data_IF_825891722418
#
_entry.id   IF_825891722418
#
_cell.length_a   1.000
_cell.length_b   1.000
_cell.length_c   1.000
_cell.angle_alpha   90.00
_cell.angle_beta   90.00
_cell.angle_gamma   90.00
#
_symmetry.space_group_name_H-M   'P 1'
#
loop_
_entity.id
_entity.type
_entity.pdbx_description
1 polymer ?
#
# COMPACT_ATOMS: atom_id res chain seq x y z
N UNK A 1 -5.20 15.32 19.36
CA UNK A 1 -6.06 13.80 19.57
C UNK A 1 -7.29 14.10 19.03
N UNK A 2 -7.61 13.90 18.08
CA UNK A 2 -9.02 14.00 17.36
C UNK A 2 -9.58 12.35 16.84
N UNK A 3 -10.58 11.98 17.31
CA UNK A 3 -10.82 10.10 16.76
C UNK A 3 -12.52 11.20 15.92
N UNK A 4 -12.42 10.33 14.99
CA UNK A 4 -14.13 10.45 14.14
C UNK A 4 -14.02 9.03 13.30
N UNK A 5 -15.39 8.35 13.91
CA UNK A 5 -15.95 7.49 13.19
C UNK A 5 -16.98 7.91 12.69
N UNK A 6 -17.16 7.41 11.18
CA UNK A 6 -18.34 7.07 10.55
C UNK A 6 -18.64 5.70 9.98
N UNK A 7 -20.35 5.58 9.28
CA UNK A 7 -20.21 4.37 9.21
C UNK A 7 -21.44 4.40 7.75
N UNK A 8 -21.47 3.88 6.85
CA UNK A 8 -22.25 4.02 5.83
C UNK A 8 -21.63 4.22 4.25
N UNK A 9 -22.01 4.06 3.30
CA UNK A 9 -21.87 4.10 1.91
C UNK A 9 -21.20 5.80 1.79
N UNK A 10 -20.02 6.03 1.43
CA UNK A 10 -19.75 7.47 0.19
C UNK A 10 -19.78 7.77 2.33
N UNK A 11 -19.54 7.15 3.03
CA UNK A 11 -19.16 7.90 4.32
C UNK A 11 -17.90 8.43 4.33
N UNK A 12 -17.25 10.03 5.24
CA UNK A 12 -16.14 10.27 5.62
C UNK A 12 -16.00 10.66 6.84
N UNK A 13 -14.90 10.60 7.11
CA UNK A 13 -14.06 10.84 8.55
C UNK A 13 -12.44 11.71 8.49
N UNK A 14 -12.56 13.08 8.69
CA UNK A 14 -11.48 13.61 8.53
C UNK A 14 -10.91 14.55 10.22
N UNK A 15 -9.64 14.16 10.24
CA UNK A 15 -9.04 14.55 11.42
C UNK A 15 -7.74 15.33 11.21
N UNK A 16 -7.54 16.44 11.88
CA UNK A 16 -6.40 16.96 11.94
C UNK A 16 -5.66 17.14 13.18
N UNK A 17 -4.15 16.90 13.11
CA UNK A 17 -3.53 16.52 14.64
C UNK A 17 -2.76 15.71 14.83
N UNK A 18 -1.68 15.66 15.49
CA UNK A 18 -0.89 14.78 15.88
C UNK A 18 -1.91 13.74 16.66
N UNK A 19 -1.98 12.32 17.00
CA UNK A 19 -2.01 10.66 17.48
C UNK A 19 -3.28 11.19 17.10
N UNK A 20 -4.28 11.42 15.90
CA UNK A 20 -5.48 11.47 15.45
C UNK A 20 -5.89 10.04 14.31
N UNK A 21 -7.27 9.44 15.30
CA UNK A 21 -7.29 8.28 14.23
C UNK A 21 -9.11 8.75 13.07
N UNK A 22 -9.08 8.50 11.98
CA UNK A 22 -10.15 8.53 11.21
C UNK A 22 -10.49 7.16 10.31
N UNK A 23 -11.70 6.59 11.44
CA UNK A 23 -12.26 5.44 10.90
C UNK A 23 -13.52 5.42 9.78
N UNK A 24 -13.82 4.88 8.61
CA UNK A 24 -14.33 4.30 8.42
C UNK A 24 -15.62 2.87 7.73
N UNK A 25 -16.17 2.93 7.92
CA UNK A 25 -16.85 1.23 7.13
C UNK A 25 -17.97 1.87 6.66
N UNK A 26 -18.00 1.24 5.03
CA UNK A 26 -18.74 1.24 4.04
C UNK A 26 -18.40 1.10 2.38
N UNK A 27 -19.35 1.19 1.55
CA UNK A 27 -18.72 1.25 0.07
C UNK A 27 -18.20 2.38 -0.41
N UNK A 28 -17.21 3.29 -1.10
CA UNK A 28 -16.60 4.20 -1.21
C UNK A 28 -16.62 5.22 -0.21
N UNK A 29 -16.05 4.39 1.33
CA UNK A 29 -15.65 5.26 2.30
C UNK A 29 -14.59 5.96 2.15
N UNK A 30 -14.13 7.14 2.84
CA UNK A 30 -12.71 7.72 2.79
C UNK A 30 -12.35 8.14 4.20
N UNK A 31 -11.29 8.13 4.79
CA UNK A 31 -10.51 8.46 6.14
C UNK A 31 -9.37 9.22 5.42
N UNK A 32 -9.69 10.01 6.06
CA UNK A 32 -7.97 10.86 6.10
C UNK A 32 -7.66 11.43 7.41
N UNK A 33 -6.35 11.75 7.34
CA UNK A 33 -5.71 12.14 8.94
C UNK A 33 -4.46 12.81 8.27
N UNK A 34 -4.30 14.37 8.94
CA UNK A 34 -3.49 14.79 8.67
C UNK A 34 -2.46 15.34 10.24
N UNK A 35 -1.36 15.13 9.95
CA UNK A 35 -0.62 14.61 11.37
C UNK A 35 0.02 13.53 11.83
N UNK A 36 1.58 13.65 12.45
CA UNK A 36 2.32 12.43 12.60
C UNK A 36 1.48 11.91 13.55
N UNK A 37 1.82 10.63 13.57
CA UNK A 37 1.50 9.30 14.54
C UNK A 37 -0.07 8.89 14.50
N UNK A 38 -0.25 9.50 12.79
CA UNK A 38 -1.86 9.48 13.20
C UNK A 38 -2.85 7.77 12.10
N UNK A 39 -3.78 8.09 12.08
CA UNK A 39 -4.15 6.60 11.74
C UNK A 39 -5.59 6.79 10.86
N UNK A 40 -5.65 6.29 9.40
CA UNK A 40 -6.61 6.43 8.50
C UNK A 40 -7.22 4.86 8.61
N UNK A 41 -8.28 4.54 8.64
CA UNK A 41 -8.91 3.30 8.49
C UNK A 41 -9.76 3.07 7.93
N UNK A 42 -10.03 2.57 6.61
CA UNK A 42 -11.29 2.23 5.60
C UNK A 42 -11.87 0.27 5.98
N UNK A 43 -12.91 0.16 5.60
CA UNK A 43 -12.95 -1.32 5.71
C UNK A 43 -14.42 -1.01 4.33
N UNK A 44 -14.52 -1.24 3.36
CA UNK A 44 -15.29 -1.34 2.27
C UNK A 44 -14.68 -1.17 0.56
N UNK A 45 -15.26 -1.94 -0.21
CA UNK A 45 -14.85 -1.89 -1.71
C UNK A 45 -15.03 -0.17 -2.10
N UNK A 46 -14.03 -0.14 -3.16
CA UNK A 46 -13.51 1.28 -3.34
C UNK A 46 -13.20 2.04 -2.20
N UNK A 47 -12.99 2.09 -1.26
CA UNK A 47 -12.55 3.15 -0.32
C UNK A 47 -10.76 3.46 -0.01
N UNK A 48 -10.96 4.60 0.43
CA UNK A 48 -9.66 5.25 0.23
C UNK A 48 -9.24 5.76 1.60
N UNK A 49 -8.24 5.31 2.09
CA UNK A 49 -7.48 5.63 3.97
C UNK A 49 -6.16 6.57 3.52
N UNK A 50 -6.07 8.08 3.91
CA UNK A 50 -4.92 9.00 3.17
C UNK A 50 -4.56 9.57 4.79
N UNK A 51 -2.84 9.61 5.06
CA UNK A 51 -2.35 9.91 5.94
C UNK A 51 -1.16 10.70 5.27
N UNK A 52 -0.85 12.19 5.79
CA UNK A 52 0.04 13.14 5.30
C UNK A 52 0.92 13.21 6.47
N UNK A 53 1.13 12.53 7.74
CA UNK A 53 2.31 13.08 8.62
C UNK A 53 3.15 11.55 8.87
N UNK A 54 4.47 11.75 9.58
CA UNK A 54 5.57 10.66 9.83
C UNK A 54 4.61 10.07 10.76
N UNK A 55 5.71 8.67 10.78
CA UNK A 55 5.16 7.65 11.51
C UNK A 55 3.18 6.89 11.63
N UNK A 56 2.94 7.39 10.17
CA UNK A 56 1.38 7.69 10.56
C UNK A 56 1.13 6.19 9.68
N UNK A 57 -0.33 5.68 9.53
CA UNK A 57 -0.56 4.41 9.29
C UNK A 57 -2.03 4.79 8.23
N UNK A 58 -1.91 4.02 7.23
CA UNK A 58 -3.44 4.37 6.17
C UNK A 58 -3.66 2.78 6.13
N UNK A 59 -4.62 2.12 6.28
CA UNK A 59 -4.97 0.81 6.26
C UNK A 59 -6.65 0.83 5.95
N UNK A 60 -6.76 -0.07 4.43
CA UNK A 60 -7.61 -0.41 3.77
C UNK A 60 -8.02 -1.84 3.85
N UNK A 61 -9.51 -2.34 3.75
CA UNK A 61 -9.70 -3.43 3.84
C UNK A 61 -10.79 -3.67 2.51
N UNK A 62 -10.81 -3.97 1.44
CA UNK A 62 -12.20 -4.21 0.53
C UNK A 62 -11.23 -4.33 -1.31
N UNK A 63 -12.08 -5.04 -2.04
CA UNK A 63 -11.78 -4.70 -3.17
C UNK A 63 -11.37 -3.42 -3.67
N UNK A 64 -10.59 -3.08 -4.96
CA UNK A 64 -9.77 -1.61 -5.44
C UNK A 64 -10.35 -0.77 -4.68
N UNK A 65 -9.56 -1.08 -3.06
CA UNK A 65 -9.51 0.08 -1.62
C UNK A 65 -8.21 0.33 -2.47
N UNK A 66 -8.12 1.53 -2.05
CA UNK A 66 -6.74 2.40 -1.46
C UNK A 66 -6.20 2.64 -0.30
N UNK A 67 -4.75 2.91 0.37
CA UNK A 67 -3.88 3.25 1.06
C UNK A 67 -3.27 4.23 0.60
N UNK A 68 -3.28 5.74 0.82
CA UNK A 68 -1.81 6.43 0.53
C UNK A 68 -1.12 6.49 1.80
N UNK A 69 -0.24 6.93 2.33
CA UNK A 69 0.90 7.85 2.90
C UNK A 69 1.76 8.51 2.24
N UNK A 70 2.07 9.97 2.90
CA UNK A 70 2.95 10.97 2.23
C UNK A 70 3.78 11.39 3.88
N UNK A 71 4.36 10.63 4.58
CA UNK A 71 5.34 11.00 5.60
C UNK A 71 6.48 9.49 5.55
N UNK A 72 7.54 10.17 6.38
CA UNK A 72 8.45 9.26 6.74
C UNK A 72 8.33 8.24 7.57
N UNK A 73 8.41 7.18 7.51
CA UNK A 73 8.29 5.88 8.49
C UNK A 73 7.14 5.47 8.73
N UNK A 74 6.56 6.12 7.62
CA UNK A 74 5.13 5.72 7.82
C UNK A 74 4.17 4.35 6.93
N UNK A 75 2.97 4.07 6.99
CA UNK A 75 3.11 2.65 6.27
C UNK A 75 1.39 2.75 5.32
N UNK A 76 1.48 1.92 4.51
CA UNK A 76 0.20 1.64 3.75
C UNK A 76 0.08 0.60 3.54
N UNK A 77 -1.32 0.06 3.68
CA UNK A 77 -1.54 -1.33 3.92
C UNK A 77 -2.52 -1.88 3.49
N UNK A 78 -3.30 -2.74 2.16
CA UNK A 78 -4.37 -3.05 1.82
C UNK A 78 -4.61 -4.40 1.75
N UNK A 79 -5.84 -5.00 2.52
CA UNK A 79 -6.23 -5.96 1.62
C UNK A 79 -7.81 -6.15 0.95
N UNK A 80 -7.40 -6.76 -0.09
CA UNK A 80 -8.57 -7.10 -1.20
C UNK A 80 -8.12 -6.96 -2.76
N UNK A 81 -8.39 -7.67 -3.38
CA UNK A 81 -8.20 -7.95 -5.18
C UNK A 81 -8.03 -6.03 -5.57
N UNK A 82 -7.13 -6.42 -6.61
CA UNK A 82 -6.73 -4.81 -7.44
C UNK A 82 -6.51 -3.68 -6.43
N UNK A 83 -6.47 -4.20 -5.29
CA UNK A 83 -6.20 -2.96 -3.97
C UNK A 83 -5.02 -2.45 -4.21
N UNK A 84 -4.89 -1.31 -3.79
CA UNK A 84 -3.48 -0.33 -4.13
C UNK A 84 -2.71 0.18 -2.95
N UNK A 85 -1.49 0.07 -2.56
CA UNK A 85 -0.90 0.82 -1.45
C UNK A 85 0.61 1.39 -1.95
N UNK A 86 0.10 2.25 -1.58
CA UNK A 86 1.34 3.99 -2.29
C UNK A 86 1.92 4.70 -0.98
N UNK A 87 3.12 4.79 -1.00
CA UNK A 87 4.16 5.26 -0.08
C UNK A 87 5.03 6.91 -0.56
N UNK A 88 5.11 7.72 -0.35
CA UNK A 88 5.81 8.83 -0.81
C UNK A 88 7.13 9.32 0.29
N UNK A 89 7.26 8.72 1.67
CA UNK A 89 7.97 9.21 2.59
C UNK A 89 8.95 7.88 2.70
N UNK A 90 10.56 8.87 2.76
CA UNK A 90 11.31 7.64 3.45
C UNK A 90 11.15 6.90 4.21
N UNK A 91 11.83 5.61 4.33
CA UNK A 91 12.13 4.55 5.04
C UNK A 91 10.31 4.22 5.30
N UNK A 92 9.64 4.33 4.46
CA UNK A 92 7.92 3.92 4.67
C UNK A 92 7.64 2.89 3.60
N UNK A 93 6.74 1.82 4.37
CA UNK A 93 6.88 0.73 3.78
C UNK A 93 5.10 0.90 3.27
N UNK A 94 4.75 -0.40 1.63
CA UNK A 94 3.46 0.05 1.26
C UNK A 94 3.32 -1.67 0.85
N UNK A 95 2.28 -2.68 1.77
CA UNK A 95 2.00 -3.44 1.69
C UNK A 95 0.58 -3.70 1.16
N UNK A 96 0.40 -4.69 -0.06
CA UNK A 96 -0.97 -5.70 -0.63
C UNK A 96 -0.97 -6.85 -0.11
N UNK A 97 -1.99 -7.17 0.18
CA UNK A 97 -2.78 -9.01 0.03
C UNK A 97 -3.37 -9.32 -0.93
N UNK A 98 -4.14 -8.69 -1.86
CA UNK A 98 -4.91 -9.46 -2.43
C UNK A 98 -4.30 -9.51 -3.55
N UNK A 99 -5.14 -10.56 -4.77
CA UNK A 99 -4.66 -10.83 -5.96
C UNK A 99 -4.45 -9.56 -7.04
N UNK A 100 -3.73 -9.31 -7.93
CA UNK A 100 -3.48 -8.24 -9.07
C UNK A 100 -3.62 -6.83 -8.44
N UNK A 101 -3.15 -6.78 -6.94
CA UNK A 101 -3.32 -5.53 -6.46
C UNK A 101 -1.45 -4.92 -6.94
N UNK A 102 -1.35 -3.95 -6.36
CA UNK A 102 -0.32 -2.96 -6.78
C UNK A 102 0.50 -1.96 -5.79
N UNK A 103 1.47 -2.12 -5.51
CA UNK A 103 2.37 -1.55 -4.37
C UNK A 103 3.60 -0.37 -5.33
N UNK A 104 3.06 0.54 -4.74
CA UNK A 104 4.36 1.72 -4.78
C UNK A 104 4.76 2.54 -3.42
N UNK A 105 6.32 2.12 -3.86
CA UNK A 105 7.14 3.31 -3.08
C UNK A 105 8.00 4.11 -3.98
N UNK A 106 7.91 5.85 -3.31
CA UNK A 106 8.71 6.47 -4.21
C UNK A 106 9.59 7.18 -3.63
N UNK A 107 9.57 6.83 -1.61
CA UNK A 107 10.44 7.06 -0.96
C UNK A 107 12.04 6.70 -0.73
N UNK A 108 13.50 7.05 -0.42
CA UNK A 108 14.12 6.18 -0.08
C UNK A 108 14.54 5.05 0.79
N UNK A 109 15.01 4.05 0.48
CA UNK A 109 14.77 3.17 1.15
C UNK A 109 13.66 2.31 2.01
N UNK A 110 12.88 2.19 1.12
CA UNK A 110 11.86 2.01 1.26
C UNK A 110 10.97 0.51 0.67
N UNK A 111 10.27 -0.23 1.06
CA UNK A 111 9.61 -1.49 0.55
C UNK A 111 8.38 -1.79 0.03
N UNK A 112 8.27 -1.89 -1.12
CA UNK A 112 7.23 -2.00 -2.00
C UNK A 112 7.04 -3.89 -1.90
N UNK A 113 5.96 -4.80 -1.11
CA UNK A 113 5.58 -5.74 -0.90
C UNK A 113 4.14 -5.72 -1.28
N UNK A 114 4.35 -6.99 -2.14
CA UNK A 114 3.02 -7.14 -2.76
C UNK A 114 2.62 -8.56 -2.64
N UNK A 115 2.18 -9.71 -1.99
CA UNK A 115 1.96 -11.23 -1.33
C UNK A 115 0.52 -11.70 -2.29
N UNK A 116 -0.22 -10.82 -3.03
CA UNK A 116 -1.71 -11.79 -3.82
C UNK A 116 -0.77 -12.23 -5.33
N UNK A 117 -1.50 -12.82 -5.81
CA UNK A 117 -1.15 -13.69 -7.24
C UNK A 117 -1.07 -12.38 -7.95
N UNK A 118 -0.64 -12.75 -8.95
CA UNK A 118 -0.58 -11.49 -10.94
C UNK A 118 -0.14 -10.50 -9.84
N UNK A 119 0.26 -9.89 -8.64
CA UNK A 119 0.33 -8.76 -8.05
C UNK A 119 1.72 -7.99 -8.96
N UNK A 120 1.90 -6.66 -8.32
CA UNK A 120 2.79 -5.53 -8.49
C UNK A 120 3.48 -5.11 -7.94
N UNK A 121 4.75 -4.47 -8.14
CA UNK A 121 5.16 -3.99 -7.22
C UNK A 121 6.66 -2.79 -7.75
N UNK A 122 6.32 -1.64 -7.45
CA UNK A 122 7.73 -0.85 -7.84
C UNK A 122 7.95 0.19 -6.72
N UNK A 123 9.62 0.64 -7.00
CA UNK A 123 10.07 0.96 -6.18
C UNK A 123 10.80 2.31 -6.49
N UNK A 124 11.48 3.40 -6.10
CA UNK A 124 12.40 4.03 -6.51
C UNK A 124 14.17 3.54 -6.13
N UNK A 125 14.86 4.10 -6.64
CA UNK A 125 16.42 3.82 -6.83
C UNK A 125 16.62 3.97 -5.38
N UNK A 126 17.34 2.35 -4.81
CA UNK A 126 17.89 2.10 -3.63
C UNK A 126 16.50 1.27 -2.86
N UNK A 127 15.69 1.48 -2.98
CA UNK A 127 14.32 0.50 -2.43
C UNK A 127 14.62 -0.85 -3.13
N UNK A 128 13.45 -1.44 -2.07
CA UNK A 128 13.14 -2.92 -1.93
C UNK A 128 11.82 -3.07 -3.16
N UNK A 129 11.60 -4.28 -4.15
CA UNK A 129 10.74 -5.13 -4.02
C UNK A 129 10.41 -6.03 -3.71
N UNK A 130 9.38 -6.11 -3.08
CA UNK A 130 8.87 -8.18 -2.51
C UNK A 130 7.64 -8.20 -3.57
N UNK A 131 7.87 -9.48 -3.89
CA UNK A 131 6.59 -10.25 -4.98
C UNK A 131 6.66 -12.04 -4.47
N UNK A 132 5.28 -12.52 -4.42
CA UNK A 132 5.40 -13.95 -3.96
C UNK A 132 4.52 -14.36 -5.42
N UNK A 133 5.26 -15.76 -5.36
CA UNK A 133 5.09 -16.32 -6.36
C UNK A 133 3.81 -17.52 -6.42
N UNK A 134 3.29 -17.51 -7.17
CA UNK A 134 2.25 -18.73 -7.15
C UNK A 134 2.42 -19.44 -8.20
N UNK A 135 1.46 -21.04 -7.81
CA UNK A 135 1.23 -22.14 -8.58
C UNK A 135 -0.06 -22.38 -8.40
N UNK A 136 -0.59 -22.16 -9.26
CA UNK A 136 -2.30 -22.16 -9.11
C UNK A 136 -2.46 -21.11 -7.81
N UNK A 137 -3.44 -21.73 -6.59
CA UNK A 137 -3.02 -20.73 -5.61
C UNK A 137 -2.55 -21.30 -4.54
N UNK A 138 -1.46 -21.91 -4.58
CA UNK A 138 -0.23 -21.97 -3.59
C UNK A 138 0.78 -21.37 -3.94
N UNK A 139 1.69 -20.50 -3.27
CA UNK A 139 2.78 -19.88 -2.68
C UNK A 139 3.75 -20.92 -2.59
N UNK A 140 4.87 -20.64 -4.04
CA UNK A 140 6.03 -21.33 -4.08
C UNK A 140 7.04 -20.93 -3.65
N UNK A 141 6.99 -19.33 -3.54
CA UNK A 141 8.35 -18.37 -3.44
C UNK A 141 8.03 -17.15 -2.81
N UNK A 142 8.92 -16.58 -2.56
CA UNK A 142 8.35 -14.87 -2.33
C UNK A 142 10.03 -14.18 -2.68
N UNK A 143 9.93 -13.80 -3.76
CA UNK A 143 11.04 -12.92 -4.29
C UNK A 143 11.60 -11.77 -4.11
N UNK A 144 12.51 -11.31 -4.03
CA UNK A 144 12.87 -9.29 -3.43
C UNK A 144 14.09 -9.27 -3.97
N UNK A 145 13.89 -7.80 -4.78
CA UNK A 145 15.22 -7.19 -5.57
C UNK A 145 15.44 -5.96 -5.49
N UNK A 146 16.28 -5.67 -4.81
CA UNK A 146 17.04 -3.95 -4.62
C UNK A 146 16.62 -3.42 -6.15
N UNK A 147 15.97 -2.47 -6.17
CA UNK A 147 16.30 -1.44 -7.35
C UNK A 147 17.17 -0.76 -7.60
N UNK A 148 17.60 -0.54 -8.89
CA UNK A 148 19.29 -0.51 -9.18
C UNK A 148 20.35 -2.02 -9.47
N UNK A 149 19.78 -2.53 -8.92
CA UNK A 149 20.70 -3.73 -9.06
C UNK A 149 19.91 -4.85 -10.13
N UNK A 150 20.62 -6.04 -10.24
CA UNK A 150 20.66 -7.03 -10.95
C UNK A 150 19.23 -6.68 -12.28
N UNK A 151 19.18 -5.39 -13.14
CA UNK A 151 18.43 -5.64 -14.12
C UNK A 151 17.18 -4.70 -13.54
N UNK A 152 16.99 -4.29 -12.38
CA UNK A 152 15.47 -3.41 -11.61
C UNK A 152 15.84 -2.24 -11.66
N UNK A 153 15.25 -1.33 -12.36
CA UNK A 153 15.14 -0.33 -12.94
C UNK A 153 14.03 0.79 -11.69
N UNK A 154 14.41 1.46 -11.70
CA UNK A 154 13.93 2.41 -10.24
C UNK A 154 12.25 2.94 -11.25
N UNK A 155 11.19 3.13 -10.55
CA UNK A 155 9.92 3.83 -10.85
C UNK A 155 9.22 2.92 -11.90
N UNK A 156 9.89 1.64 -12.43
CA UNK A 156 9.33 0.61 -13.10
C UNK A 156 8.53 -0.64 -12.60
N UNK A 157 6.86 -1.03 -13.32
CA UNK A 157 6.48 -1.69 -12.24
C UNK A 157 6.97 -2.80 -12.85
N UNK A 158 7.14 -4.11 -11.80
CA UNK A 158 7.45 -5.84 -11.67
C UNK A 158 6.39 -6.12 -11.32
N UNK A 159 5.92 -7.55 -11.82
CA UNK A 159 5.31 -8.67 -11.78
C UNK A 159 6.69 -10.22 -11.38
N UNK A 160 5.90 -11.20 -11.21
CA UNK A 160 7.02 -12.64 -11.59
C UNK A 160 6.25 -12.76 -12.45
N UNK A 161 7.17 -13.66 -13.63
CA UNK A 161 6.75 -14.43 -14.46
C UNK A 161 6.68 -16.13 -13.42
N UNK A 162 5.77 -16.65 -14.70
CA UNK A 162 5.67 -18.03 -14.03
C UNK A 162 6.87 -19.22 -13.80
N UNK A 163 7.83 -18.33 -14.28
CA UNK A 163 9.71 -18.84 -13.53
C UNK A 163 9.89 -18.31 -12.49
N UNK A 164 9.30 -17.48 -11.63
CA UNK A 164 10.14 -16.97 -10.79
C UNK A 164 10.83 -15.69 -11.14
N UNK A 165 10.95 -15.17 -12.41
CA UNK A 165 11.63 -13.94 -12.77
C UNK A 165 11.36 -12.64 -12.39
N UNK A 166 11.30 -11.59 -11.91
CA UNK A 166 10.88 -10.52 -12.32
C UNK A 166 11.12 -10.29 -14.09
N UNK A 167 10.00 -9.74 -14.18
CA UNK A 167 9.26 -9.08 -15.47
C UNK A 167 9.17 -7.87 -15.41
N UNK A 168 9.21 -6.72 -16.37
CA UNK A 168 8.91 -4.97 -16.27
C UNK A 168 7.31 -5.40 -16.77
N UNK A 169 6.60 -4.61 -16.15
CA UNK A 169 5.19 -4.39 -16.72
C UNK A 169 4.51 -2.86 -16.75
N UNK A 170 3.72 -3.07 -17.78
CA UNK A 170 2.84 -1.46 -18.12
C UNK A 170 2.27 -1.63 -17.57
#
# INVERSE_FOLDING_TARGET
>A
MGNVTTAGSYSHAFTAGDLSCATTAGHCASAATAGSYSHALTAGDFSCATTTGNFSHALTAGDDARATTAGSYSHALTAGDYAHATTTGRLAHALTAGARAKTSVSGENSIAAAFGANSYARAAAGGFIVLAQYDEDTVVAVKTARVGKDGIKPDTWYKLSPTGKFVEAD
#
